data_IF_187536088141
#
_entry.id   IF_187536088141
#
_cell.length_a   1.000
_cell.length_b   1.000
_cell.length_c   1.000
_cell.angle_alpha   90.00
_cell.angle_beta   90.00
_cell.angle_gamma   90.00
#
_symmetry.space_group_name_H-M   'P 1'
#
loop_
_entity.id
_entity.type
_entity.pdbx_description
1 polymer ?
#
# COMPACT_ATOMS: atom_id res chain seq x y z
N UNK A 1 35.88 4.16 -16.99
CA UNK A 1 34.20 2.92 -16.85
C UNK A 1 34.66 2.16 -15.83
N UNK A 2 34.26 2.93 -14.26
CA UNK A 2 34.51 1.77 -13.26
C UNK A 2 33.03 1.14 -13.01
N UNK A 3 32.90 -0.22 -13.33
CA UNK A 3 31.87 -0.33 -13.77
C UNK A 3 31.30 -1.05 -12.01
N UNK A 4 31.85 -1.31 -10.84
CA UNK A 4 31.60 -1.29 -9.56
C UNK A 4 30.44 -0.12 -9.19
N UNK A 5 30.45 1.11 -9.75
CA UNK A 5 30.06 2.34 -9.62
C UNK A 5 28.35 1.60 -10.04
N UNK A 6 28.31 1.04 -11.28
CA UNK A 6 27.10 1.05 -12.28
C UNK A 6 26.32 0.36 -11.83
N UNK A 7 27.10 -0.99 -10.87
CA UNK A 7 25.92 -2.06 -10.05
C UNK A 7 25.13 -1.06 -8.84
N UNK A 8 26.70 -0.22 -8.39
CA UNK A 8 25.75 -0.17 -6.62
C UNK A 8 24.83 1.03 -7.09
N UNK A 9 24.75 1.85 -8.26
CA UNK A 9 23.72 2.60 -9.02
C UNK A 9 22.18 2.27 -8.46
N UNK A 10 22.51 1.01 -9.28
CA UNK A 10 21.32 0.42 -9.99
C UNK A 10 20.65 -0.31 -8.62
N UNK A 11 21.28 -0.63 -7.81
CA UNK A 11 20.90 -0.82 -6.37
C UNK A 11 19.93 -0.21 -5.46
N UNK A 12 21.28 1.05 -5.60
CA UNK A 12 20.45 2.09 -4.10
C UNK A 12 19.14 2.70 -5.36
N UNK A 13 19.16 2.76 -6.50
CA UNK A 13 17.96 2.99 -7.47
C UNK A 13 16.53 1.98 -6.68
N UNK A 14 16.76 0.73 -6.98
CA UNK A 14 15.46 -0.27 -6.99
C UNK A 14 15.45 -0.48 -5.77
N UNK A 15 16.14 0.08 -4.91
CA UNK A 15 15.76 0.15 -3.32
C UNK A 15 15.20 1.43 -2.59
N UNK A 16 15.85 2.29 -3.29
CA UNK A 16 15.30 4.10 -3.17
C UNK A 16 13.37 3.68 -3.81
N UNK A 17 13.28 3.12 -4.99
CA UNK A 17 11.90 2.83 -5.50
C UNK A 17 10.95 2.28 -4.45
N UNK A 18 11.91 0.91 -4.06
CA UNK A 18 10.75 -0.16 -2.69
C UNK A 18 10.62 0.80 -1.95
N UNK A 19 11.68 1.66 -1.10
CA UNK A 19 11.01 2.48 -0.06
C UNK A 19 10.07 3.23 -0.12
N UNK A 20 10.09 4.34 -1.62
CA UNK A 20 8.99 5.41 -2.61
C UNK A 20 7.81 4.67 -2.15
N UNK A 21 7.58 3.46 -2.46
CA UNK A 21 5.97 2.38 -2.91
C UNK A 21 5.64 2.17 -1.32
N UNK A 22 6.19 2.19 -0.37
CA UNK A 22 5.72 2.47 1.10
C UNK A 22 5.46 3.88 1.32
N UNK A 23 6.02 4.87 1.07
CA UNK A 23 5.01 6.26 0.98
C UNK A 23 4.24 6.70 0.38
N UNK A 24 3.98 6.15 -0.79
CA UNK A 24 2.56 6.57 -1.53
C UNK A 24 1.32 6.32 -0.68
N UNK A 25 1.55 4.98 0.48
CA UNK A 25 0.39 5.05 1.24
C UNK A 25 -0.19 6.21 2.37
N UNK A 26 1.00 6.22 2.41
CA UNK A 26 0.93 7.99 3.84
C UNK A 26 1.75 9.27 3.55
N UNK A 27 0.89 9.68 2.71
CA UNK A 27 1.23 10.97 1.50
C UNK A 27 -0.02 11.48 2.42
N UNK A 28 0.80 12.79 2.96
CA UNK A 28 -0.06 13.73 3.84
C UNK A 28 -1.02 14.52 2.46
N UNK A 29 -2.73 14.68 3.26
CA UNK A 29 -3.23 15.21 2.53
C UNK A 29 -3.69 16.63 2.35
N UNK A 30 -4.30 17.07 1.31
CA UNK A 30 -4.08 18.70 1.53
C UNK A 30 -5.04 18.89 1.93
N UNK A 31 -4.69 20.00 2.87
CA UNK A 31 -5.07 20.73 4.38
C UNK A 31 -6.73 20.76 4.51
N UNK A 32 -7.83 21.21 3.26
CA UNK A 32 -8.97 21.15 3.28
C UNK A 32 -9.45 19.41 3.57
N UNK A 33 -8.95 18.62 3.32
CA UNK A 33 -8.76 16.96 3.39
C UNK A 33 -8.17 16.59 4.94
N UNK A 34 -7.36 17.15 5.58
CA UNK A 34 -7.09 16.62 6.86
C UNK A 34 -7.59 16.31 8.15
N UNK A 35 -8.72 16.24 7.60
CA UNK A 35 -10.04 15.59 8.48
C UNK A 35 -10.22 14.30 8.37
N UNK A 36 -9.61 13.67 7.30
CA UNK A 36 -10.20 12.40 6.74
C UNK A 36 -8.73 11.94 6.70
N UNK A 37 -7.06 12.33 7.21
CA UNK A 37 -6.42 11.63 7.70
C UNK A 37 -6.85 10.20 8.24
N UNK A 38 -7.13 9.97 9.14
CA UNK A 38 -7.81 9.13 9.95
C UNK A 38 -8.46 8.04 9.23
N UNK A 39 -8.68 8.18 7.94
CA UNK A 39 -9.77 7.10 6.82
C UNK A 39 -8.69 6.53 5.98
N UNK A 40 -8.38 7.76 5.34
CA UNK A 40 -7.05 7.58 4.53
C UNK A 40 -6.24 6.42 5.03
N UNK A 41 -5.78 6.33 6.24
CA UNK A 41 -5.02 5.57 7.20
C UNK A 41 -5.27 3.95 7.44
N UNK A 42 -7.10 3.95 7.57
CA UNK A 42 -7.81 2.54 7.76
C UNK A 42 -7.83 2.06 5.63
N UNK A 43 -8.12 3.20 4.83
CA UNK A 43 -8.20 3.04 3.51
C UNK A 43 -7.34 1.21 2.83
N UNK A 44 -6.10 1.43 3.08
CA UNK A 44 -5.26 0.29 2.88
C UNK A 44 -5.91 -1.51 3.33
N UNK A 45 -6.53 -1.23 4.21
CA UNK A 45 -7.59 -2.59 4.65
C UNK A 45 -8.40 -3.13 4.18
N UNK A 46 -9.09 -2.33 2.87
CA UNK A 46 -10.45 -2.34 2.31
C UNK A 46 -10.32 -3.77 1.38
N UNK A 47 -9.11 -4.55 0.77
CA UNK A 47 -8.82 -5.29 0.03
C UNK A 47 -9.46 -6.93 1.28
N UNK A 48 -9.32 -6.72 2.30
CA UNK A 48 -9.00 -7.92 3.15
C UNK A 48 -10.58 -7.59 3.73
N UNK A 49 -11.55 -7.21 3.99
CA UNK A 49 -12.60 -6.63 4.15
C UNK A 49 -13.65 -7.42 2.76
N UNK A 50 -13.15 -6.99 2.10
CA UNK A 50 -13.70 -7.97 0.63
C UNK A 50 -13.97 -9.30 1.20
N UNK A 51 -12.39 -9.89 1.37
CA UNK A 51 -12.23 -10.89 1.25
C UNK A 51 -12.75 -11.86 2.52
N UNK A 52 -13.10 -10.79 3.69
CA UNK A 52 -13.58 -11.60 4.84
C UNK A 52 -15.10 -11.49 4.62
N UNK A 53 -15.56 -10.52 3.56
CA UNK A 53 -17.16 -10.65 3.66
C UNK A 53 -17.62 -11.83 2.10
N UNK A 54 -16.47 -12.02 1.52
CA UNK A 54 -17.40 -13.37 0.57
C UNK A 54 -17.37 -14.62 1.73
N UNK A 55 -16.81 -14.61 2.46
CA UNK A 55 -16.75 -15.22 3.84
C UNK A 55 -18.09 -15.58 4.38
N UNK A 56 -18.21 -14.41 4.99
CA UNK A 56 -19.40 -13.50 5.36
C UNK A 56 -20.85 -14.06 4.74
N UNK A 57 -20.86 -13.85 3.15
CA UNK A 57 -21.22 -14.42 2.58
C UNK A 57 -21.66 -15.54 2.07
N UNK A 58 -20.93 -16.31 2.37
CA UNK A 58 -20.99 -17.61 1.76
C UNK A 58 -21.27 -18.84 2.92
N UNK A 59 -21.35 -18.26 4.24
CA UNK A 59 -21.59 -18.52 5.52
C UNK A 59 -22.84 -18.21 5.68
N UNK A 60 -23.70 -17.13 5.28
CA UNK A 60 -25.37 -16.70 4.68
C UNK A 60 -25.93 -17.21 3.91
N UNK A 61 -25.36 -18.25 3.12
CA UNK A 61 -25.99 -19.03 2.10
C UNK A 61 -25.62 -20.24 2.18
N UNK A 62 -24.80 -20.77 3.21
CA UNK A 62 -24.56 -21.89 4.16
C UNK A 62 -23.62 -22.53 3.64
N UNK A 63 -22.68 -21.81 2.53
CA UNK A 63 -21.06 -22.55 1.75
C UNK A 63 -22.00 -23.73 0.79
N UNK A 64 -22.58 -23.58 0.31
CA UNK A 64 -23.73 -24.23 -1.00
C UNK A 64 -22.52 -23.96 -2.34
#
# INVERSE_FOLDING_TARGET
>A
MDWRKDVVASYNTYLGNLLNINDFFFAKLPEAYAIFDPIVDVMPIIPIFFLLLAFVWQASVSFR
#
